data_IF_953489978174
#
_entry.id   IF_953489978174
#
_cell.length_a   1.000
_cell.length_b   1.000
_cell.length_c   1.000
_cell.angle_alpha   90.00
_cell.angle_beta   90.00
_cell.angle_gamma   90.00
#
_symmetry.space_group_name_H-M   'P 1'
#
loop_
_entity.id
_entity.type
_entity.pdbx_description
1 polymer ?
#
# COMPACT_ATOMS: atom_id res chain seq x y z
N UNK A 1 9.04 -15.53 18.76
CA UNK A 1 7.84 -15.83 20.00
C UNK A 1 7.63 -14.09 20.59
N UNK A 2 6.49 -13.82 20.75
CA UNK A 2 6.49 -12.50 21.15
C UNK A 2 6.53 -12.99 23.15
N UNK A 3 7.12 -12.07 23.48
CA UNK A 3 7.31 -11.90 25.47
C UNK A 3 6.19 -12.47 26.50
N UNK A 4 6.58 -12.97 27.32
CA UNK A 4 5.50 -13.06 28.35
C UNK A 4 5.25 -11.58 29.25
N UNK A 5 3.84 -11.39 29.68
CA UNK A 5 3.51 -9.75 30.29
C UNK A 5 3.28 -10.48 31.46
N UNK A 6 3.66 -9.50 32.58
CA UNK A 6 3.32 -9.52 33.93
C UNK A 6 2.34 -7.93 33.94
N UNK A 7 1.55 -8.17 34.94
CA UNK A 7 1.42 -6.89 35.99
C UNK A 7 2.35 -6.04 37.13
N UNK A 8 1.50 -5.07 37.25
CA UNK A 8 2.58 -4.60 38.40
C UNK A 8 2.57 -5.05 39.47
N UNK A 9 2.06 -6.32 40.41
CA UNK A 9 2.70 -7.00 41.03
C UNK A 9 3.31 -8.50 40.72
N UNK A 10 3.64 -8.03 39.56
CA UNK A 10 4.41 -9.47 39.14
C UNK A 10 4.22 -10.87 38.51
N UNK A 11 2.77 -10.79 38.34
CA UNK A 11 1.99 -11.89 38.16
C UNK A 11 1.52 -11.80 36.77
N UNK A 12 1.68 -12.96 35.67
CA UNK A 12 1.48 -13.16 34.50
C UNK A 12 0.10 -12.59 33.99
N UNK A 13 -0.17 -11.72 32.97
CA UNK A 13 -1.06 -10.97 32.39
C UNK A 13 -1.09 -10.89 31.14
N UNK A 14 -2.22 -11.06 30.43
CA UNK A 14 -2.04 -10.58 28.75
C UNK A 14 -2.17 -9.21 28.95
N UNK A 15 -2.84 -8.37 29.92
CA UNK A 15 -2.40 -6.91 29.59
C UNK A 15 -1.26 -5.92 29.97
N UNK A 16 -0.22 -6.74 31.13
CA UNK A 16 0.56 -6.74 31.72
C UNK A 16 1.63 -5.93 30.64
N UNK A 17 1.82 -4.63 31.48
CA UNK A 17 3.15 -3.80 30.60
C UNK A 17 4.80 -3.86 31.12
N UNK A 18 4.81 -5.08 32.09
CA UNK A 18 6.20 -5.67 32.42
C UNK A 18 6.36 -6.73 30.97
N UNK A 19 7.80 -6.78 30.41
CA UNK A 19 7.72 -7.53 29.59
C UNK A 19 8.91 -8.52 29.97
N UNK A 20 8.57 -9.92 30.04
CA UNK A 20 9.60 -10.86 30.26
C UNK A 20 10.62 -11.92 28.83
N UNK A 21 11.83 -11.30 28.82
CA UNK A 21 12.13 -12.00 27.64
C UNK A 21 12.47 -13.57 28.01
N UNK A 22 11.68 -14.61 27.32
CA UNK A 22 11.49 -15.62 27.68
C UNK A 22 13.13 -16.89 27.42
N UNK A 23 14.33 -16.28 26.74
CA UNK A 23 15.08 -16.38 26.76
C UNK A 23 16.03 -16.56 27.58
N UNK A 24 16.11 -15.50 28.18
CA UNK A 24 17.18 -14.48 29.08
C UNK A 24 16.90 -14.13 30.38
N UNK A 25 15.48 -14.13 30.25
CA UNK A 25 14.73 -13.60 31.90
C UNK A 25 15.13 -11.91 32.27
N UNK A 26 15.04 -11.13 30.98
CA UNK A 26 15.41 -9.81 31.21
C UNK A 26 13.85 -9.12 31.30
N UNK A 27 13.90 -8.55 32.15
CA UNK A 27 12.79 -7.28 32.46
C UNK A 27 12.87 -6.19 31.28
N UNK A 28 11.92 -5.94 30.98
CA UNK A 28 11.28 -4.47 30.35
C UNK A 28 10.12 -3.91 30.39
N UNK A 29 9.97 -2.81 31.06
CA UNK A 29 8.88 -2.36 31.57
C UNK A 29 8.43 -1.02 30.81
N UNK A 30 7.14 -1.17 29.75
CA UNK A 30 6.73 -0.13 28.90
C UNK A 30 5.62 0.39 29.76
N UNK A 31 5.09 0.38 30.88
CA UNK A 31 3.96 1.07 31.78
C UNK A 31 4.38 2.91 30.99
N UNK A 32 5.25 3.37 31.07
CA UNK A 32 4.96 4.68 30.32
C UNK A 32 4.86 4.60 28.66
N UNK A 33 4.48 3.80 27.92
CA UNK A 33 4.49 3.73 26.61
C UNK A 33 2.62 4.39 26.68
N UNK A 34 2.32 4.87 26.01
CA UNK A 34 1.20 4.82 25.65
C UNK A 34 0.50 5.30 24.08
N UNK A 35 -0.20 4.25 24.07
CA UNK A 35 -1.25 4.19 22.42
C UNK A 35 -1.89 4.82 22.29
N UNK A 36 -1.80 6.36 21.33
CA UNK A 36 -3.07 7.57 21.69
C UNK A 36 -4.15 6.85 20.39
N UNK A 37 -3.56 6.16 19.23
CA UNK A 37 -4.85 6.19 18.31
C UNK A 37 -4.08 4.86 17.29
N UNK A 38 -4.76 4.43 17.10
CA UNK A 38 -4.77 3.04 15.83
C UNK A 38 -5.61 3.20 14.84
N UNK A 39 -5.33 3.60 13.85
CA UNK A 39 -6.71 3.68 12.87
C UNK A 39 -6.25 4.04 11.22
N UNK A 40 -7.10 3.75 10.42
CA UNK A 40 -6.71 4.20 8.91
C UNK A 40 -6.53 5.62 8.78
N UNK A 41 -4.86 5.85 8.27
CA UNK A 41 -4.38 7.39 7.92
C UNK A 41 -4.86 7.58 6.17
N UNK A 42 -4.87 6.56 5.21
CA UNK A 42 -5.58 6.54 3.33
C UNK A 42 -5.82 6.07 3.36
N UNK A 43 -7.09 5.90 2.97
CA UNK A 43 -7.49 4.57 1.90
C UNK A 43 -7.28 5.33 0.13
N UNK A 44 -7.29 4.01 -0.82
CA UNK A 44 -7.61 4.28 -1.97
C UNK A 44 -8.47 3.41 -2.79
N UNK A 45 -9.08 3.42 -2.67
CA UNK A 45 -10.31 2.55 -3.66
C UNK A 45 -9.84 2.53 -4.98
N UNK A 46 -9.81 1.73 -5.99
CA UNK A 46 -9.40 1.76 -7.00
C UNK A 46 -10.62 1.17 -7.58
N UNK A 47 -11.03 1.68 -9.15
CA UNK A 47 -12.48 1.08 -9.78
C UNK A 47 -11.61 1.05 -11.35
N UNK A 48 -12.31 0.03 -12.08
CA UNK A 48 -11.95 0.23 -13.49
C UNK A 48 -13.43 0.42 -13.81
N UNK A 49 -13.34 0.61 -15.21
CA UNK A 49 -14.83 1.17 -15.97
C UNK A 49 -13.86 2.19 -17.49
N UNK A 50 -15.00 2.13 -18.14
CA UNK A 50 -14.77 3.41 -19.65
C UNK A 50 -14.69 5.04 -19.17
N UNK A 51 -13.65 5.18 -19.48
CA UNK A 51 -13.87 7.08 -18.59
C UNK A 51 -15.17 7.53 -19.59
N UNK A 52 -16.03 8.11 -18.79
CA UNK A 52 -16.98 9.17 -19.44
C UNK A 52 -16.76 9.95 -20.06
N UNK A 53 -17.54 10.17 -21.56
CA UNK A 53 -17.32 11.33 -22.47
C UNK A 53 -17.65 12.37 -21.51
N UNK A 54 -16.57 13.82 -21.78
CA UNK A 54 -16.43 14.44 -21.44
C UNK A 54 -15.49 14.94 -20.17
N UNK A 55 -15.35 13.86 -19.63
CA UNK A 55 -14.49 13.87 -18.25
C UNK A 55 -12.94 14.33 -18.50
N UNK A 56 -12.06 14.29 -19.52
CA UNK A 56 -11.24 14.50 -19.87
C UNK A 56 -10.92 15.68 -20.73
N UNK A 57 -11.84 16.37 -21.32
CA UNK A 57 -12.28 17.95 -21.35
C UNK A 57 -12.03 18.65 -20.45
N UNK A 58 -12.19 18.49 -18.78
CA UNK A 58 -12.10 18.71 -17.45
C UNK A 58 -10.05 19.36 -17.31
N UNK A 59 -9.42 18.62 -18.61
CA UNK A 59 -7.92 18.75 -18.17
C UNK A 59 -7.42 19.58 -19.58
N UNK A 60 -8.23 19.88 -20.08
CA UNK A 60 -8.09 21.18 -21.37
C UNK A 60 -7.14 22.20 -20.98
N UNK A 61 -7.30 22.80 -19.61
CA UNK A 61 -6.98 24.02 -19.56
C UNK A 61 -6.63 23.57 -17.54
N UNK A 62 -5.79 24.14 -17.46
CA UNK A 62 -5.38 23.69 -15.65
C UNK A 62 -5.99 24.53 -15.08
N UNK A 63 -6.17 24.47 -14.02
CA UNK A 63 -6.87 25.18 -12.70
C UNK A 63 -8.49 25.02 -11.97
N UNK A 64 -9.41 25.69 -11.87
CA UNK A 64 -10.41 24.96 -11.09
C UNK A 64 -11.60 24.48 -12.26
N UNK A 65 -12.22 23.27 -11.91
CA UNK A 65 -13.12 22.85 -12.74
C UNK A 65 -14.12 22.32 -11.55
N UNK A 66 -15.40 22.66 -12.41
CA UNK A 66 -16.61 21.40 -11.58
C UNK A 66 -16.99 19.91 -12.14
N UNK A 67 -17.24 19.19 -11.27
CA UNK A 67 -17.74 17.53 -11.30
C UNK A 67 -19.13 17.65 -10.49
N UNK A 68 -19.82 16.78 -10.35
CA UNK A 68 -20.59 16.60 -9.78
C UNK A 68 -21.45 17.83 -8.66
N UNK A 69 -21.25 18.93 -9.18
CA UNK A 69 -21.56 20.04 -7.94
C UNK A 69 -20.51 20.18 -6.94
N UNK A 70 -19.22 19.88 -6.94
CA UNK A 70 -18.49 20.08 -6.40
C UNK A 70 -16.68 20.86 -7.22
N UNK A 71 -16.27 21.82 -6.55
CA UNK A 71 -14.91 22.43 -7.00
C UNK A 71 -13.82 21.41 -6.89
N UNK A 72 -12.68 21.34 -7.90
CA UNK A 72 -11.64 20.47 -8.04
C UNK A 72 -10.86 21.27 -8.67
N UNK A 73 -9.32 21.57 -7.98
CA UNK A 73 -8.25 21.53 -9.35
C UNK A 73 -7.75 20.37 -9.82
N UNK A 74 -7.72 20.81 -10.89
CA UNK A 74 -7.28 19.77 -12.14
C UNK A 74 -5.89 20.51 -12.39
N UNK A 75 -5.00 19.20 -13.05
CA UNK A 75 -3.69 19.03 -12.83
C UNK A 75 -3.10 17.90 -13.47
N UNK A 76 -2.49 17.41 -14.60
CA UNK A 76 -1.55 16.13 -14.82
C UNK A 76 -0.68 15.74 -13.78
N UNK A 77 -0.19 15.03 -14.03
CA UNK A 77 0.88 14.17 -12.85
C UNK A 77 1.72 12.91 -13.71
N UNK A 78 2.52 12.93 -13.13
CA UNK A 78 3.95 12.05 -14.01
C UNK A 78 3.30 10.46 -13.71
N UNK A 79 4.31 10.04 -14.53
CA UNK A 79 3.94 8.28 -14.34
C UNK A 79 4.26 7.48 -13.95
N UNK A 80 4.96 8.07 -12.50
CA UNK A 80 4.80 7.40 -11.02
C UNK A 80 4.02 7.30 -10.69
N UNK A 81 2.89 7.95 -10.51
CA UNK A 81 1.50 7.60 -10.14
C UNK A 81 0.70 6.21 -11.10
N UNK A 82 1.20 6.33 -11.92
CA UNK A 82 -0.01 5.43 -13.01
C UNK A 82 -1.07 5.85 -13.49
N UNK A 83 -1.07 7.12 -13.65
CA UNK A 83 -2.19 8.08 -14.26
C UNK A 83 -2.00 9.00 -14.53
N UNK A 84 -2.67 9.84 -15.74
CA UNK A 84 -2.44 11.04 -16.23
C UNK A 84 -2.91 12.32 -15.94
N UNK A 85 -4.07 12.12 -15.17
CA UNK A 85 -4.43 13.19 -14.33
C UNK A 85 -4.79 13.69 -13.16
N UNK A 86 -5.21 14.19 -12.22
CA UNK A 86 -5.79 14.87 -11.26
C UNK A 86 -6.64 15.52 -10.61
N UNK A 87 -7.61 15.49 -10.21
CA UNK A 87 -8.79 16.06 -9.42
C UNK A 87 -8.62 16.14 -8.03
N UNK A 88 -8.49 17.60 -7.30
CA UNK A 88 -7.74 17.57 -5.82
C UNK A 88 -8.93 18.48 -5.44
N UNK A 89 -9.83 17.97 -4.39
CA UNK A 89 -10.07 18.83 -3.82
C UNK A 89 -9.80 18.68 -2.06
N UNK A 90 -9.05 19.46 -1.48
CA UNK A 90 -8.40 19.46 0.06
C UNK A 90 -9.39 20.00 1.03
N UNK A 91 -10.55 20.36 0.89
CA UNK A 91 -11.58 20.44 1.60
C UNK A 91 -12.32 19.55 1.72
N UNK A 92 -12.89 18.79 0.98
CA UNK A 92 -13.42 17.38 0.90
C UNK A 92 -12.60 16.13 1.48
N UNK A 93 -10.86 16.53 1.02
CA UNK A 93 -10.09 15.56 1.90
C UNK A 93 -10.01 14.24 0.57
N UNK A 94 -10.26 14.47 -0.89
CA UNK A 94 -10.38 13.28 -1.79
C UNK A 94 -9.52 14.09 -3.09
N UNK A 95 -8.76 12.96 -3.84
CA UNK A 95 -7.67 13.22 -4.87
C UNK A 95 -8.37 12.18 -5.70
N UNK A 96 -9.26 12.19 -7.08
CA UNK A 96 -9.06 11.05 -8.25
C UNK A 96 -8.08 11.25 -8.85
N UNK A 97 -7.79 10.68 -8.88
CA UNK A 97 -6.39 10.25 -9.86
C UNK A 97 -7.04 9.20 -11.53
N UNK A 98 -6.94 10.06 -12.42
CA UNK A 98 -8.06 9.27 -13.78
C UNK A 98 -7.16 9.41 -15.07
N UNK A 99 -7.29 8.18 -15.70
CA UNK A 99 -6.78 7.61 -16.98
C UNK A 99 -5.64 6.97 -17.17
N UNK A 100 -5.68 5.92 -16.97
CA UNK A 100 -4.00 4.87 -16.55
C UNK A 100 -3.32 5.14 -17.85
N UNK A 101 -1.96 5.01 -17.18
CA UNK A 101 -0.80 5.15 -18.47
C UNK A 101 -1.10 4.37 -19.89
N UNK A 102 -1.23 3.20 -19.03
CA UNK A 102 -1.16 1.94 -19.94
C UNK A 102 -2.80 0.89 -20.80
N UNK A 103 -3.74 2.18 -20.30
CA UNK A 103 -5.05 1.51 -21.28
C UNK A 103 -5.79 2.85 -21.67
N UNK A 104 -5.89 2.58 -22.73
CA UNK A 104 -6.68 3.89 -24.06
C UNK A 104 -7.78 4.01 -23.28
N UNK A 105 -8.85 5.37 -23.06
CA UNK A 105 -9.75 5.87 -22.60
C UNK A 105 -10.56 5.36 -23.25
N UNK A 106 -10.71 4.56 -24.38
CA UNK A 106 -12.11 3.93 -24.92
C UNK A 106 -12.52 2.45 -24.12
N UNK A 107 -10.96 1.95 -23.48
CA UNK A 107 -11.05 0.54 -22.99
C UNK A 107 -12.04 0.35 -21.84
N UNK A 108 -12.60 -0.67 -21.14
CA UNK A 108 -12.61 -0.75 -20.14
C UNK A 108 -11.18 -0.90 -19.13
N UNK A 109 -10.56 -0.39 -18.17
CA UNK A 109 -9.67 -0.41 -17.50
C UNK A 109 -9.33 0.03 -16.04
N UNK A 110 -8.38 -0.01 -15.40
CA UNK A 110 -8.00 0.79 -14.39
C UNK A 110 -8.09 2.08 -14.37
N UNK A 111 -9.17 2.81 -14.99
CA UNK A 111 -9.35 4.23 -15.05
C UNK A 111 -9.11 5.33 -13.67
N UNK A 112 -9.47 4.64 -12.73
CA UNK A 112 -9.69 5.63 -11.68
C UNK A 112 -9.34 5.24 -10.24
N UNK A 113 -8.70 5.95 -9.54
CA UNK A 113 -8.05 5.64 -8.30
C UNK A 113 -8.52 6.59 -7.03
N UNK A 114 -9.09 6.69 -6.27
CA UNK A 114 -9.51 7.78 -5.22
C UNK A 114 -8.87 7.58 -3.91
N UNK A 115 -7.96 8.81 -3.41
CA UNK A 115 -7.19 8.39 -2.50
C UNK A 115 -7.92 9.81 -1.66
N UNK A 116 -7.78 9.16 -0.14
CA UNK A 116 -8.87 9.48 0.97
C UNK A 116 -7.81 10.00 1.94
N UNK A 117 -7.98 11.49 2.52
CA UNK A 117 -7.04 11.90 3.75
C UNK A 117 -7.87 11.69 5.28
N UNK A 118 -7.07 11.36 5.82
CA UNK A 118 -7.27 11.27 7.81
C UNK A 118 -8.62 12.06 7.98
N UNK A 119 -8.43 13.08 7.35
CA UNK A 119 -9.89 13.98 8.13
C UNK A 119 -10.63 13.76 7.25
N UNK A 120 -11.05 13.35 6.27
CA UNK A 120 -12.35 12.54 5.65
C UNK A 120 -12.70 11.02 6.07
N UNK A 121 -11.92 10.46 6.15
CA UNK A 121 -11.72 9.52 6.85
C UNK A 121 -12.61 9.08 8.31
N UNK A 122 -12.00 9.92 9.22
CA UNK A 122 -12.38 10.31 10.76
C UNK A 122 -13.52 10.92 10.96
N UNK A 123 -14.45 11.49 9.68
CA UNK A 123 -15.64 12.00 9.36
C UNK A 123 -16.65 10.93 8.79
N UNK A 124 -16.42 9.92 8.80
CA UNK A 124 -17.38 8.77 7.69
C UNK A 124 -17.25 7.40 8.40
N UNK A 125 -18.50 6.50 8.62
CA UNK A 125 -17.93 5.56 8.61
C UNK A 125 -17.98 4.91 7.16
N UNK A 126 -16.98 3.33 7.47
CA UNK A 126 -16.81 2.64 6.21
C UNK A 126 -16.94 2.87 5.40
N UNK A 127 -18.79 2.52 5.67
CA UNK A 127 -20.13 2.47 4.59
C UNK A 127 -20.13 3.68 3.81
N UNK A 128 -20.41 5.17 4.90
CA UNK A 128 -21.11 5.83 4.20
C UNK A 128 -19.13 6.93 3.25
N UNK A 129 -18.03 5.97 3.81
CA UNK A 129 -16.77 6.99 2.89
C UNK A 129 -16.99 5.76 1.51
N UNK A 130 -17.23 4.59 1.71
CA UNK A 130 -17.17 4.33 0.34
C UNK A 130 -18.11 4.79 -0.76
N UNK A 131 -19.48 5.08 -0.03
CA UNK A 131 -20.59 5.80 -0.97
C UNK A 131 -20.46 7.03 -1.42
N UNK A 132 -19.79 7.90 -0.94
CA UNK A 132 -18.99 9.21 -1.09
C UNK A 132 -17.78 8.70 -2.61
N UNK A 133 -17.06 7.39 -2.12
CA UNK A 133 -16.23 7.22 -3.18
C UNK A 133 -17.06 6.53 -4.53
N UNK A 134 -18.26 6.02 -4.46
CA UNK A 134 -19.07 5.86 -5.59
C UNK A 134 -19.45 6.48 -5.98
N UNK A 135 -20.31 7.38 -5.40
CA UNK A 135 -21.32 8.67 -6.07
C UNK A 135 -19.55 9.37 -7.07
N UNK A 136 -18.61 9.88 -6.48
CA UNK A 136 -17.62 10.06 -7.18
C UNK A 136 -16.48 9.16 -8.45
N UNK A 137 -17.06 7.87 -8.05
CA UNK A 137 -16.79 7.34 -9.47
C UNK A 137 -17.07 7.36 -10.74
N UNK A 138 -18.61 7.21 -10.02
CA UNK A 138 -20.12 7.36 -11.19
C UNK A 138 -20.04 8.56 -12.08
N UNK A 139 -19.72 9.78 -11.17
CA UNK A 139 -19.48 11.15 -12.19
C UNK A 139 -17.97 10.70 -12.98
N UNK A 140 -17.03 10.34 -13.19
CA UNK A 140 -15.81 9.74 -14.58
C UNK A 140 -16.20 8.35 -14.91
N UNK A 141 -16.75 7.64 -14.05
CA UNK A 141 -16.49 6.18 -15.24
C UNK A 141 -18.05 5.41 -15.56
N UNK A 142 -17.88 5.06 -16.67
CA UNK A 142 -19.05 3.98 -17.39
C UNK A 142 -18.64 2.54 -17.35
N UNK A 143 -19.50 1.68 -16.42
CA UNK A 143 -19.52 0.40 -16.39
C UNK A 143 -18.79 0.05 -15.57
N UNK A 144 -18.99 0.33 -14.09
CA UNK A 144 -18.08 0.85 -13.15
C UNK A 144 -17.81 -0.27 -12.38
N UNK A 145 -16.48 -0.84 -11.77
CA UNK A 145 -16.49 -2.24 -11.04
C UNK A 145 -15.50 -1.78 -10.32
N UNK A 146 -15.15 -2.45 -9.16
CA UNK A 146 -14.38 -1.99 -7.86
C UNK A 146 -13.31 -3.07 -8.21
N UNK A 147 -12.62 -2.50 -8.12
CA UNK A 147 -10.87 -3.36 -8.13
C UNK A 147 -10.73 -2.86 -6.46
N UNK A 148 -9.58 -3.92 -6.18
CA UNK A 148 -8.88 -3.89 -4.75
C UNK A 148 -8.75 -2.36 -4.43
N UNK A 149 -8.90 -2.22 -3.06
CA UNK A 149 -8.45 -0.74 -2.32
C UNK A 149 -7.08 -0.86 -1.91
N UNK A 150 -6.23 -0.15 -1.39
CA UNK A 150 -5.15 0.58 -0.84
C UNK A 150 -5.33 0.76 0.76
N UNK A 151 -4.74 0.37 1.99
CA UNK A 151 -5.14 1.20 2.61
C UNK A 151 -3.51 0.84 3.65
N UNK A 152 -3.66 2.78 4.40
CA UNK A 152 -2.28 3.01 5.36
C UNK A 152 -3.13 2.89 6.63
N UNK A 153 -2.72 2.23 7.62
CA UNK A 153 -2.83 1.56 8.84
C UNK A 153 -1.52 2.36 9.97
N UNK A 154 -2.28 3.35 11.06
CA UNK A 154 -0.80 4.30 11.31
C UNK A 154 -1.45 3.72 13.14
N UNK A 155 -0.38 3.76 14.16
CA UNK A 155 -0.22 4.04 15.69
C UNK A 155 0.37 5.16 15.70
N UNK A 156 -0.19 6.16 16.23
CA UNK A 156 0.26 7.09 16.70
C UNK A 156 0.47 6.56 18.53
N UNK A 157 1.55 7.10 19.39
CA UNK A 157 1.94 7.00 20.53
C UNK A 157 3.24 7.48 21.27
N UNK A 158 2.97 7.94 22.58
CA UNK A 158 3.90 8.82 23.28
C UNK A 158 4.94 7.46 24.19
N UNK A 159 5.64 7.51 25.04
CA UNK A 159 6.50 7.66 26.14
C UNK A 159 7.28 5.99 25.13
N UNK A 160 7.72 5.99 23.55
CA UNK A 160 8.18 4.84 23.23
C UNK A 160 9.39 6.25 22.10
N UNK A 161 10.76 5.53 21.63
CA UNK A 161 11.45 6.16 20.65
C UNK A 161 11.92 4.65 20.00
N UNK A 162 12.03 5.10 18.60
CA UNK A 162 12.80 4.02 17.76
C UNK A 162 14.52 4.08 18.40
N UNK A 163 15.13 3.12 18.51
CA UNK A 163 16.34 2.49 19.20
C UNK A 163 17.49 3.22 17.99
N UNK A 164 18.41 3.87 18.41
CA UNK A 164 19.54 3.87 17.32
C UNK A 164 19.94 3.07 16.14
N UNK A 165 19.70 1.51 16.73
CA UNK A 165 20.21 0.42 16.10
C UNK A 165 18.80 -0.10 15.34
N UNK A 166 17.48 0.40 15.86
CA UNK A 166 15.70 -0.18 15.08
C UNK A 166 16.80 -0.41 13.26
N UNK A 167 17.17 -0.44 12.65
CA UNK A 167 17.56 -0.22 11.15
C UNK A 167 17.86 -1.68 11.35
N UNK A 168 19.37 -2.69 11.97
CA UNK A 168 19.71 -3.33 12.34
C UNK A 168 18.91 -4.81 12.79
N UNK A 169 18.61 -3.96 13.58
CA UNK A 169 17.29 -4.93 14.43
C UNK A 169 15.73 -5.45 13.75
N UNK A 170 15.30 -4.49 12.84
CA UNK A 170 14.16 -4.58 12.05
C UNK A 170 14.42 -5.89 10.81
N UNK A 171 13.77 -7.20 11.00
CA UNK A 171 14.05 -8.21 9.85
C UNK A 171 12.88 -7.88 8.96
N UNK A 172 13.13 -8.02 7.94
CA UNK A 172 11.99 -8.13 6.86
C UNK A 172 11.95 -8.79 5.82
N UNK A 173 11.33 -9.42 4.45
CA UNK A 173 11.42 -10.02 3.17
C UNK A 173 12.15 -8.97 2.44
N UNK A 174 12.15 -7.70 2.68
CA UNK A 174 12.04 -6.76 1.74
C UNK A 174 13.74 -6.58 2.16
N UNK A 175 14.94 -6.37 0.67
CA UNK A 175 15.78 -6.05 1.41
C UNK A 175 16.14 -4.28 1.03
N UNK A 176 15.13 -3.74 0.59
CA UNK A 176 14.98 -1.98 1.22
C UNK A 176 14.78 -1.13 2.00
N UNK A 177 15.84 -0.89 2.40
CA UNK A 177 15.79 0.39 4.03
C UNK A 177 15.92 1.76 3.16
N UNK A 178 15.25 2.39 3.78
CA UNK A 178 15.63 3.95 3.35
C UNK A 178 15.33 4.48 4.90
N UNK A 179 17.17 4.92 5.45
CA UNK A 179 17.11 6.31 6.54
C UNK A 179 16.73 7.59 5.41
N UNK A 180 15.15 8.22 5.72
CA UNK A 180 15.49 9.22 5.50
C UNK A 180 16.07 10.99 6.38
N UNK A 181 17.29 10.21 6.92
CA UNK A 181 18.23 11.39 7.52
C UNK A 181 18.89 12.21 6.61
N UNK A 182 18.53 13.18 6.10
CA UNK A 182 19.48 14.30 6.01
C UNK A 182 19.31 15.04 4.48
N UNK A 183 18.67 14.60 2.97
CA UNK A 183 18.07 14.67 2.32
C UNK A 183 17.20 15.16 2.05
N UNK A 184 16.12 16.10 1.50
CA UNK A 184 15.06 16.81 1.44
C UNK A 184 15.29 17.38 -0.32
N UNK A 185 15.78 17.03 -1.52
CA UNK A 185 15.40 18.32 -2.38
C UNK A 185 14.48 19.00 -2.42
N UNK A 186 15.31 20.71 -2.21
CA UNK A 186 13.77 21.45 -2.55
C UNK A 186 13.05 21.46 -3.70
N UNK A 187 12.32 21.77 -3.56
CA UNK A 187 11.72 23.71 -3.87
C UNK A 187 9.99 24.11 -3.23
N UNK A 188 9.75 25.56 -3.20
CA UNK A 188 10.00 26.01 -3.02
C UNK A 188 9.03 26.96 -1.55
N UNK A 189 10.00 27.89 -0.76
CA UNK A 189 9.71 28.91 -0.34
C UNK A 189 9.69 29.11 1.23
N UNK A 190 10.59 30.48 1.45
CA UNK A 190 11.48 30.10 2.64
C UNK A 190 11.63 29.98 4.03
N UNK A 191 12.58 30.20 4.78
CA UNK A 191 12.53 29.69 6.23
C UNK A 191 12.31 28.89 7.11
N UNK A 192 13.54 28.05 7.60
CA UNK A 192 14.03 27.37 8.47
C UNK A 192 14.41 26.00 8.77
N UNK A 193 15.34 25.60 8.03
CA UNK A 193 16.47 24.16 8.60
C UNK A 193 16.09 23.03 8.88
N UNK A 194 17.06 22.56 8.06
CA UNK A 194 17.32 21.40 8.26
C UNK A 194 17.44 20.59 9.83
N UNK A 195 16.77 19.96 9.87
CA UNK A 195 16.37 18.52 11.78
C UNK A 195 16.06 17.53 10.72
N UNK A 196 17.16 16.26 11.25
CA UNK A 196 18.32 15.79 11.87
C UNK A 196 18.23 14.46 12.35
N UNK A 197 19.41 14.00 12.00
CA UNK A 197 19.11 12.35 12.09
C UNK A 197 18.55 11.54 12.61
N UNK A 198 18.22 10.39 12.39
CA UNK A 198 16.83 9.30 13.00
C UNK A 198 15.19 9.51 13.10
N UNK A 199 14.87 10.59 12.31
CA UNK A 199 13.68 11.04 12.23
C UNK A 199 12.75 10.69 11.55
N UNK A 200 12.58 9.54 10.80
CA UNK A 200 12.18 8.83 9.81
C UNK A 200 12.51 7.96 9.28
N UNK A 201 12.28 6.69 9.45
CA UNK A 201 12.30 5.23 8.84
C UNK A 201 11.87 4.44 7.65
N UNK A 202 11.87 3.88 6.60
CA UNK A 202 10.97 3.20 6.11
C UNK A 202 11.71 1.94 5.36
N UNK A 203 10.54 0.86 5.32
CA UNK A 203 11.62 -0.19 4.77
C UNK A 203 10.09 -1.03 3.84
N UNK A 204 10.36 -1.68 2.82
CA UNK A 204 9.61 -2.57 1.77
C UNK A 204 9.42 -1.61 0.93
N UNK A 205 8.46 -1.69 0.15
CA UNK A 205 8.42 -1.00 -1.58
C UNK A 205 6.63 -0.38 -1.81
N UNK A 206 6.71 0.84 -1.98
CA UNK A 206 5.18 1.02 -2.67
C UNK A 206 4.49 0.24 -3.46
N UNK A 207 4.85 -1.01 -4.27
CA UNK A 207 4.06 -1.58 -4.88
C UNK A 207 3.96 -2.75 -4.16
N UNK A 208 3.68 -3.00 -2.39
CA UNK A 208 3.83 -4.24 -1.70
C UNK A 208 3.54 -3.75 -0.16
N UNK A 209 3.89 -4.17 0.72
CA UNK A 209 3.92 -3.56 1.79
C UNK A 209 5.41 -2.93 2.41
N UNK A 210 4.79 -1.56 2.93
CA UNK A 210 5.92 -1.01 3.54
C UNK A 210 5.63 -0.65 4.66
N UNK A 211 6.56 -0.32 5.94
CA UNK A 211 6.78 0.26 7.31
C UNK A 211 7.19 1.47 6.92
N UNK A 212 6.66 2.36 7.87
CA UNK A 212 7.43 3.87 8.08
C UNK A 212 7.04 3.75 9.81
N UNK A 213 8.32 4.67 10.26
CA UNK A 213 8.32 5.11 11.97
C UNK A 213 8.87 6.53 11.45
N UNK A 214 8.28 7.21 12.28
CA UNK A 214 8.80 8.84 11.85
C UNK A 214 8.35 9.33 13.19
N UNK A 215 8.48 10.57 13.71
CA UNK A 215 8.09 11.96 14.64
C UNK A 215 6.96 12.40 13.74
N UNK A 216 6.37 11.99 14.04
CA UNK A 216 5.01 12.52 14.01
C UNK A 216 4.53 14.38 14.46
N UNK A 217 4.65 14.33 15.80
CA UNK A 217 4.46 15.69 16.37
C UNK A 217 5.57 16.73 14.83
N UNK A 218 6.63 16.25 14.58
CA UNK A 218 7.71 17.00 13.80
C UNK A 218 6.84 16.89 12.24
N UNK A 219 6.15 16.04 11.84
CA UNK A 219 5.86 15.95 10.74
C UNK A 219 4.03 16.56 10.50
N UNK A 220 3.59 16.82 11.65
CA UNK A 220 2.68 17.44 11.63
C UNK A 220 2.77 19.06 11.58
N UNK A 221 3.37 19.46 12.40
CA UNK A 221 3.92 20.57 12.29
C UNK A 221 4.08 21.64 11.36
N UNK A 222 5.48 20.49 10.32
CA UNK A 222 5.89 20.66 9.21
C UNK A 222 4.68 21.11 7.70
N UNK A 223 3.42 20.22 7.94
CA UNK A 223 2.41 20.20 6.82
C UNK A 223 1.01 21.23 7.60
N UNK A 224 1.73 21.73 8.52
CA UNK A 224 0.00 22.65 9.04
C UNK A 224 -0.93 22.03 9.81
N UNK A 225 -1.00 20.73 10.13
CA UNK A 225 -1.97 20.09 10.74
C UNK A 225 -1.45 19.61 12.46
N UNK A 226 -0.83 19.91 13.46
CA UNK A 226 -0.30 19.21 13.87
C UNK A 226 -1.99 19.69 15.22
N UNK A 227 -2.63 20.53 14.96
CA UNK A 227 -3.91 21.22 15.72
C UNK A 227 -4.67 19.75 15.82
N UNK A 228 -5.29 19.92 13.99
CA UNK A 228 -5.87 18.31 13.98
C UNK A 228 -5.80 17.25 14.27
N UNK A 229 -3.93 17.00 14.48
CA UNK A 229 -3.60 15.35 14.98
C UNK A 229 -3.52 15.31 16.68
N UNK A 230 -3.52 16.58 17.40
CA UNK A 230 -3.68 17.14 18.20
C UNK A 230 -4.89 16.80 19.15
N UNK A 231 -5.72 17.02 18.83
CA UNK A 231 -7.22 16.84 18.57
C UNK A 231 -7.62 15.18 18.63
N UNK A 232 -7.06 14.62 17.74
CA UNK A 232 -7.51 13.66 17.94
C UNK A 232 -6.75 12.40 18.62
N UNK A 233 -5.39 12.94 19.18
CA UNK A 233 -4.57 12.09 20.25
C UNK A 233 -4.98 12.55 21.62
N UNK A 234 -5.77 13.67 21.83
CA UNK A 234 -6.29 14.13 23.22
C UNK A 234 -8.03 13.33 23.69
N UNK A 235 -8.16 12.36 22.82
CA UNK A 235 -9.13 11.48 22.87
C UNK A 235 -9.22 10.27 23.01
N UNK A 236 -7.43 10.10 23.64
CA UNK A 236 -7.16 8.72 24.44
C UNK A 236 -7.09 8.69 26.08
N UNK A 237 -7.72 8.01 26.38
CA UNK A 237 -7.46 7.52 27.77
C UNK A 237 -7.23 6.24 27.87
N UNK A 238 -6.69 6.34 29.53
CA UNK A 238 -6.66 4.97 29.97
C UNK A 238 -7.92 4.49 30.20
N UNK A 239 -8.14 3.13 30.92
CA UNK A 239 -9.16 2.30 31.45
C UNK A 239 -9.41 3.15 32.62
N UNK A 240 -9.05 3.84 33.62
CA UNK A 240 -9.58 4.83 34.69
C UNK A 240 -9.66 5.92 34.22
N UNK A 241 -10.11 6.70 32.79
CA UNK A 241 -10.64 7.75 32.96
C UNK A 241 -9.71 8.79 32.93
N UNK A 242 -8.22 8.57 32.37
CA UNK A 242 -7.11 9.24 32.98
C UNK A 242 -6.29 9.55 31.21
N UNK A 243 -6.33 11.04 30.88
CA UNK A 243 -6.07 11.39 29.42
C UNK A 243 -4.53 10.63 29.84
N UNK A 244 -4.48 10.29 27.96
CA UNK A 244 -3.04 9.25 27.75
C UNK A 244 -1.95 10.45 26.72
N UNK A 245 -2.90 11.13 26.42
CA UNK A 245 -1.84 12.40 25.22
C UNK A 245 -1.43 13.64 26.46
N UNK A 246 0.16 13.83 26.67
CA UNK A 246 0.72 15.05 26.83
C UNK A 246 1.43 15.67 25.78
N UNK A 247 0.98 17.40 25.71
CA UNK A 247 0.62 17.91 24.37
C UNK A 247 2.94 18.60 24.92
N UNK A 248 3.49 17.80 25.27
CA UNK A 248 4.99 18.27 25.75
C UNK A 248 5.50 16.78 24.95
N UNK A 249 5.07 16.47 25.39
CA UNK A 249 6.12 14.94 24.58
C UNK A 249 5.55 15.13 23.30
N UNK A 250 6.79 13.98 22.70
CA UNK A 250 6.72 13.72 20.49
C UNK A 250 5.96 12.62 21.05
N UNK A 251 4.68 12.80 19.75
CA UNK A 251 4.55 11.30 19.41
C UNK A 251 5.20 11.03 17.79
N UNK A 252 4.86 9.89 18.42
CA UNK A 252 6.12 8.55 17.12
C UNK A 252 4.84 8.00 16.68
N UNK A 253 4.81 7.72 15.01
CA UNK A 253 3.65 6.94 14.28
C UNK A 253 4.93 5.69 14.03
N UNK A 254 3.63 4.68 13.86
CA UNK A 254 4.31 3.56 13.16
C UNK A 254 3.22 3.32 12.17
N UNK A 255 3.66 3.35 10.76
CA UNK A 255 2.64 3.38 9.77
C UNK A 255 2.74 2.20 8.76
N UNK A 256 1.60 1.05 8.85
CA UNK A 256 1.82 0.15 7.64
C UNK A 256 1.35 0.37 6.19
N UNK A 257 1.69 0.61 5.38
CA UNK A 257 1.02 0.21 4.13
C UNK A 257 0.82 -0.43 3.22
N UNK A 258 -0.14 -0.50 2.60
CA UNK A 258 -0.23 -1.63 2.04
C UNK A 258 -1.13 -1.85 0.32
N UNK A 259 -0.79 -2.25 -0.59
CA UNK A 259 -0.81 -1.81 -1.94
C UNK A 259 -1.86 -2.85 -2.10
N UNK A 260 -2.51 -2.02 -3.33
CA UNK A 260 -4.03 -3.18 -3.11
C UNK A 260 -3.87 -4.45 -3.85
N UNK A 261 -2.66 -4.77 -4.66
CA UNK A 261 -2.21 -6.26 -5.09
C UNK A 261 -2.28 -7.05 -3.61
N UNK A 262 -1.73 -6.52 -2.24
CA UNK A 262 -1.41 -7.00 -1.13
C UNK A 262 -2.70 -7.70 -0.47
N UNK A 263 -3.80 -6.29 -0.49
CA UNK A 263 -4.89 -6.71 -0.04
C UNK A 263 -5.92 -7.79 -0.52
N UNK A 264 -5.89 -7.71 -2.06
CA UNK A 264 -6.01 -8.82 -3.09
C UNK A 264 -5.94 -9.90 -2.42
N UNK A 265 -4.47 -10.37 -2.43
CA UNK A 265 -3.81 -12.09 -2.18
C UNK A 265 -4.25 -11.53 -0.52
N UNK A 266 -4.61 -10.87 0.29
CA UNK A 266 -4.58 -10.92 1.67
C UNK A 266 -6.39 -11.40 1.69
N UNK A 267 -7.17 -11.13 0.91
CA UNK A 267 -8.14 -11.38 0.88
C UNK A 267 -9.09 -12.76 0.00
N UNK A 268 -7.87 -12.70 -0.60
CA UNK A 268 -8.41 -14.26 -1.55
C UNK A 268 -7.52 -15.69 -1.01
N UNK A 269 -6.69 -15.13 0.40
CA UNK A 269 -6.68 -16.11 1.50
C UNK A 269 -6.73 -16.53 2.37
N UNK A 270 -7.31 -15.18 3.04
CA UNK A 270 -8.08 -15.40 3.97
C UNK A 270 -9.28 -15.73 4.19
N UNK A 271 -9.78 -16.76 5.69
CA UNK A 271 -10.98 -17.33 5.35
C UNK A 271 -11.79 -17.44 6.13
N UNK A 272 -12.80 -17.28 6.73
CA UNK A 272 -13.81 -17.19 7.41
C UNK A 272 -13.81 -18.66 8.43
N UNK A 273 -13.89 -18.59 9.61
CA UNK A 273 -13.40 -19.52 10.40
C UNK A 273 -14.33 -20.82 10.87
N UNK A 274 -15.91 -20.34 10.45
CA UNK A 274 -16.74 -21.46 10.60
C UNK A 274 -17.12 -22.06 9.50
N UNK A 275 -17.19 -20.86 8.13
CA UNK A 275 -17.55 -21.31 6.81
C UNK A 275 -16.64 -22.14 5.79
N UNK A 276 -16.02 -21.48 6.47
CA UNK A 276 -14.23 -21.87 5.24
C UNK A 276 -13.97 -21.27 4.13
N UNK A 277 -14.48 -20.27 3.92
CA UNK A 277 -15.07 -19.54 2.32
C UNK A 277 -13.85 -18.28 2.83
N UNK A 278 -13.36 -18.05 1.94
CA UNK A 278 -12.64 -16.77 1.41
C UNK A 278 -13.68 -15.61 1.58
N UNK A 279 -12.54 -14.99 2.46
CA UNK A 279 -13.24 -13.03 2.67
C UNK A 279 -13.88 -12.68 1.15
N UNK A 280 -12.87 -12.73 -0.06
CA UNK A 280 -13.10 -12.19 -1.07
C UNK A 280 -13.39 -10.13 -1.37
N UNK A 281 -13.27 -9.74 0.06
CA UNK A 281 -13.60 -8.42 -0.44
C UNK A 281 -13.03 -7.51 -1.82
N UNK A 282 -13.86 -6.60 -1.88
CA UNK A 282 -13.00 -5.56 -3.66
C UNK A 282 -13.03 -4.17 -2.66
N UNK A 283 -14.21 -3.82 -1.92
CA UNK A 283 -14.08 -2.23 -1.21
C UNK A 283 -13.52 -1.77 -0.15
N UNK A 284 -13.14 -0.45 0.40
CA UNK A 284 -13.11 -0.38 1.66
C UNK A 284 -13.85 -0.76 2.76
N UNK A 285 -15.07 -0.51 2.56
CA UNK A 285 -16.63 -0.75 2.98
C UNK A 285 -16.38 -2.29 4.04
N UNK A 286 -16.42 -3.15 2.44
CA UNK A 286 -16.19 -4.52 2.77
C UNK A 286 -14.53 -4.89 3.77
N UNK A 287 -13.69 -4.43 3.76
CA UNK A 287 -12.27 -4.68 3.68
C UNK A 287 -12.18 -4.30 5.54
N UNK A 288 -12.65 -3.29 5.83
CA UNK A 288 -12.68 -2.27 6.98
C UNK A 288 -13.18 -3.26 8.09
N UNK A 289 -13.55 -4.32 8.33
CA UNK A 289 -13.90 -5.51 10.14
C UNK A 289 -12.46 -6.32 9.66
N UNK A 290 -11.96 -6.23 8.87
CA UNK A 290 -10.59 -7.05 8.88
C UNK A 290 -9.57 -6.36 8.98
N UNK A 291 -9.09 -4.82 9.66
CA UNK A 291 -7.70 -4.19 9.28
C UNK A 291 -7.48 -4.07 10.74
N UNK A 292 -7.78 -5.11 11.64
CA UNK A 292 -6.64 -5.85 12.50
C UNK A 292 -5.92 -6.75 12.34
N UNK A 293 -6.66 -7.96 11.87
CA UNK A 293 -6.10 -9.50 11.01
C UNK A 293 -4.61 -8.82 10.31
N UNK A 294 -4.91 -7.28 9.33
CA UNK A 294 -3.99 -6.98 8.36
C UNK A 294 -2.89 -6.56 9.56
N UNK A 295 -3.53 -5.43 10.49
CA UNK A 295 -2.51 -4.57 11.29
C UNK A 295 -1.52 -5.60 11.62
N UNK A 296 -2.31 -6.99 12.60
CA UNK A 296 -1.12 -8.46 13.32
C UNK A 296 -0.33 -8.97 11.92
N UNK A 297 -0.68 -8.87 10.68
CA UNK A 297 -0.10 -9.48 9.46
C UNK A 297 0.99 -8.67 9.49
N UNK A 298 1.09 -7.35 9.51
CA UNK A 298 2.22 -6.41 8.85
C UNK A 298 3.25 -6.53 10.21
N UNK A 299 3.16 -6.38 11.55
CA UNK A 299 3.72 -6.72 12.52
C UNK A 299 4.57 -8.00 12.56
N UNK A 300 3.86 -9.15 11.82
CA UNK A 300 4.29 -10.51 11.82
C UNK A 300 5.43 -10.18 10.01
N UNK A 301 5.30 -9.81 9.41
CA UNK A 301 5.98 -9.39 8.30
C UNK A 301 7.37 -8.53 8.30
N UNK A 302 7.08 -7.00 9.07
CA UNK A 302 8.76 -6.46 9.80
C UNK A 302 8.41 -7.23 11.40
N UNK A 303 9.59 -7.91 11.64
CA UNK A 303 10.06 -8.16 12.81
C UNK A 303 11.16 -7.11 13.43
N UNK A 304 10.87 -6.63 14.14
CA UNK A 304 11.67 -5.87 15.35
C UNK A 304 11.78 -6.48 16.33
N UNK A 305 13.25 -7.60 16.37
CA UNK A 305 13.82 -8.56 17.08
C UNK A 305 14.22 -7.86 18.43
N UNK A 306 14.44 -8.12 19.61
CA UNK A 306 15.41 -8.08 20.35
C UNK A 306 16.55 -8.66 20.62
N UNK A 307 16.13 -9.92 19.97
CA UNK A 307 17.24 -11.22 19.71
C UNK A 307 16.89 -11.98 18.87
N UNK A 308 17.28 -13.02 18.33
CA UNK A 308 17.32 -14.32 16.91
C UNK A 308 15.56 -15.04 18.25
N UNK A 309 14.49 -15.13 17.06
CA UNK A 309 13.50 -15.04 17.40
C UNK A 309 12.79 -15.03 18.25
N UNK A 310 13.00 -13.86 19.08
CA UNK A 310 12.17 -13.50 20.20
C UNK A 310 12.07 -11.46 19.66
N UNK A 311 10.80 -11.07 19.93
CA UNK A 311 9.81 -10.19 19.57
C UNK A 311 10.68 -9.27 20.44
N UNK A 312 10.65 -7.65 20.11
CA UNK A 312 11.34 -6.73 20.68
C UNK A 312 9.88 -6.29 21.63
N UNK A 313 10.51 -6.11 23.02
CA UNK A 313 8.87 -5.96 24.13
C UNK A 313 7.75 -4.58 23.23
N UNK A 314 8.43 -3.72 22.43
CA UNK A 314 7.22 -2.86 22.22
C UNK A 314 6.70 -3.42 21.25
N UNK A 315 7.42 -3.80 20.14
CA UNK A 315 6.99 -4.54 18.77
C UNK A 315 5.99 -5.90 19.30
N UNK A 316 5.82 -6.25 20.43
CA UNK A 316 5.00 -7.39 21.03
C UNK A 316 3.26 -6.22 21.39
N UNK A 317 3.93 -5.37 22.13
CA UNK A 317 3.28 -4.23 23.12
C UNK A 317 2.04 -3.88 21.43
N UNK A 318 2.69 -3.53 20.91
CA UNK A 318 1.69 -2.43 19.69
C UNK A 318 1.10 -3.41 18.39
N UNK A 319 1.80 -4.86 18.07
CA UNK A 319 1.32 -5.99 17.36
C UNK A 319 -0.35 -6.44 18.43
N UNK A 320 -0.26 -6.67 19.87
CA UNK A 320 -1.36 -7.34 20.85
C UNK A 320 -2.62 -6.29 20.95
N UNK A 321 -1.86 -5.18 21.78
CA UNK A 321 -3.28 -4.39 22.07
C UNK A 321 -2.98 -3.07 21.12
N UNK A 322 -2.80 -2.52 19.90
CA UNK A 322 -3.37 -1.77 19.50
C UNK A 322 -4.57 -2.03 18.39
N UNK A 323 -6.23 -1.25 19.29
CA UNK A 323 -6.92 -1.62 18.12
C UNK A 323 -7.50 -0.63 17.04
N UNK A 324 -7.50 -1.16 15.95
CA UNK A 324 -7.82 -0.56 14.54
C UNK A 324 -8.91 0.42 14.56
N UNK A 325 -8.92 1.36 14.92
CA UNK A 325 -10.24 2.34 15.09
C UNK A 325 -11.27 2.31 13.54
N UNK A 326 -12.00 1.52 13.45
CA UNK A 326 -12.66 2.00 12.10
C UNK A 326 -14.62 1.72 12.14
N UNK A 327 -15.00 2.34 13.60
CA UNK A 327 -16.21 2.24 13.77
C UNK A 327 -17.18 1.16 13.25
N UNK A 328 -16.44 -0.21 13.10
CA UNK A 328 -17.31 -1.33 12.75
C UNK A 328 -16.54 -2.60 13.25
N UNK A 329 -17.18 -3.09 14.07
CA UNK A 329 -16.86 -4.84 14.31
C UNK A 329 -16.08 -5.47 14.11
N UNK A 330 -15.07 -5.68 14.67
CA UNK A 330 -13.95 -6.41 14.47
C UNK A 330 -13.94 -7.80 14.19
N UNK A 331 -13.45 -8.31 13.00
CA UNK A 331 -13.74 -10.04 12.43
C UNK A 331 -12.42 -10.96 12.91
N UNK A 332 -11.73 -10.33 13.81
CA UNK A 332 -10.30 -10.60 14.22
C UNK A 332 -10.24 -12.13 14.28
N UNK A 333 -11.78 -12.17 15.51
CA UNK A 333 -11.69 -13.96 15.73
C UNK A 333 -12.50 -14.94 14.92
N UNK A 334 -13.03 -14.45 14.21
CA UNK A 334 -13.80 -14.86 13.05
C UNK A 334 -13.09 -15.32 11.79
N UNK A 335 -12.17 -15.12 11.50
CA UNK A 335 -11.24 -15.26 10.33
C UNK A 335 -9.83 -15.56 10.60
N UNK A 336 -9.77 -16.57 9.98
CA UNK A 336 -8.53 -16.86 9.60
C UNK A 336 -7.53 -16.19 8.83
N UNK A 337 -6.38 -15.03 9.30
CA UNK A 337 -5.32 -14.11 7.93
C UNK A 337 -4.09 -15.06 7.36
N UNK A 338 -4.18 -14.80 6.17
CA UNK A 338 -3.09 -15.60 5.30
C UNK A 338 -3.33 -14.88 3.82
N UNK A 339 -1.89 -14.74 3.18
CA UNK A 339 -1.58 -14.36 2.04
C UNK A 339 -2.18 -15.10 0.80
N UNK A 340 -2.90 -15.34 -0.11
CA UNK A 340 -2.50 -16.21 -0.98
C UNK A 340 -1.65 -15.56 -1.90
N UNK A 341 -0.79 -16.88 -2.43
CA UNK A 341 0.34 -16.02 -3.09
C UNK A 341 0.23 -17.14 -4.67
N UNK A 342 -0.07 -16.49 -6.02
CA UNK A 342 -0.19 -17.29 -7.23
C UNK A 342 0.67 -18.71 -7.54
N UNK A 343 0.38 -19.47 -7.40
CA UNK A 343 1.06 -20.57 -7.63
C UNK A 343 1.13 -20.59 -9.42
N UNK A 344 2.46 -21.34 -9.66
CA UNK A 344 2.84 -21.22 -11.27
C UNK A 344 1.61 -22.06 -12.07
N UNK A 345 0.69 -22.91 -10.99
CA UNK A 345 -0.54 -22.75 -12.26
C UNK A 345 -1.34 -22.13 -12.18
N UNK A 346 -1.23 -20.79 -12.09
CA UNK A 346 -1.76 -19.51 -12.61
C UNK A 346 -1.74 -18.23 -13.62
N UNK A 347 -0.27 -19.42 -14.68
CA UNK A 347 0.27 -18.16 -15.32
C UNK A 347 -0.40 -17.34 -16.12
N UNK A 348 -0.22 -16.03 -15.54
CA UNK A 348 -0.97 -14.74 -16.21
C UNK A 348 -0.16 -14.38 -17.72
N UNK A 349 1.00 -15.23 -18.49
CA UNK A 349 1.13 -15.17 -19.47
C UNK A 349 2.11 -13.49 -19.62
N UNK A 350 2.17 -12.95 -18.64
CA UNK A 350 2.94 -11.55 -18.51
C UNK A 350 4.43 -11.70 -18.61
N UNK A 351 4.99 -12.47 -17.92
CA UNK A 351 6.38 -13.44 -18.20
C UNK A 351 6.57 -13.57 -19.47
N UNK A 352 5.76 -14.42 -20.59
CA UNK A 352 5.98 -14.62 -21.81
C UNK A 352 6.29 -13.10 -22.30
N UNK A 353 4.88 -12.43 -22.22
CA UNK A 353 5.40 -11.09 -23.30
C UNK A 353 6.43 -10.28 -22.93
N UNK A 354 6.50 -10.32 -21.67
CA UNK A 354 7.76 -9.77 -21.67
C UNK A 354 9.09 -10.35 -22.11
N UNK A 355 9.46 -11.68 -21.85
CA UNK A 355 10.82 -12.47 -22.90
C UNK A 355 10.18 -12.17 -24.07
N UNK A 356 9.16 -11.99 -24.82
CA UNK A 356 9.12 -12.05 -26.03
C UNK A 356 9.78 -10.61 -26.94
N UNK A 357 9.43 -9.84 -25.94
CA UNK A 357 9.63 -8.61 -26.23
C UNK A 357 10.97 -8.02 -25.93
N UNK A 358 12.02 -8.34 -24.91
CA UNK A 358 13.37 -8.66 -24.66
C UNK A 358 13.66 -9.35 -25.37
N UNK A 359 13.62 -10.44 -26.19
CA UNK A 359 14.02 -11.36 -27.29
C UNK A 359 14.27 -10.99 -28.45
N UNK A 360 13.19 -10.25 -28.65
CA UNK A 360 12.50 -9.32 -30.17
C UNK A 360 13.96 -8.36 -30.13
N UNK A 361 14.02 -7.79 -28.89
CA UNK A 361 14.74 -6.30 -29.02
C UNK A 361 16.53 -6.91 -29.43
N UNK A 362 16.38 -7.97 -28.22
CA UNK A 362 18.24 -8.44 -28.95
C UNK A 362 18.11 -8.59 -30.03
N UNK A 363 17.52 -9.67 -30.71
CA UNK A 363 17.45 -10.41 -31.78
C UNK A 363 17.65 -9.11 -33.02
N UNK A 364 16.87 -8.15 -32.75
CA UNK A 364 16.96 -6.87 -34.01
C UNK A 364 18.52 -6.57 -33.63
N UNK A 365 18.81 -6.23 -32.51
CA UNK A 365 20.41 -5.98 -32.40
C UNK A 365 21.51 -6.67 -33.06
N UNK A 366 21.15 -8.02 -33.05
CA UNK A 366 22.04 -8.62 -33.68
C UNK A 366 21.69 -9.25 -35.29
N UNK A 367 20.90 -8.42 -35.67
CA UNK A 367 20.20 -8.34 -36.93
C UNK A 367 19.73 -10.00 -37.14
N UNK A 368 19.50 -10.72 -36.71
CA UNK A 368 19.37 -12.08 -36.33
C UNK A 368 17.50 -11.94 -37.19
N UNK A 369 17.31 -12.86 -38.25
CA UNK A 369 16.42 -13.03 -39.48
C UNK A 369 15.25 -14.03 -38.54
N UNK A 370 13.67 -13.25 -38.82
CA UNK A 370 12.97 -14.27 -38.22
C UNK A 370 12.47 -15.90 -38.32
N UNK A 371 12.93 -16.16 -39.70
CA UNK A 371 13.14 -17.32 -39.16
C UNK A 371 14.21 -18.54 -38.50
N UNK A 372 15.25 -17.79 -38.47
CA UNK A 372 16.66 -18.52 -37.31
C UNK A 372 16.06 -17.98 -36.22
N UNK A 373 15.46 -16.43 -35.57
CA UNK A 373 14.84 -16.63 -34.35
C UNK A 373 13.66 -17.35 -33.71
N UNK A 374 12.92 -17.74 -34.86
CA UNK A 374 12.11 -18.51 -34.76
C UNK A 374 12.48 -19.82 -34.04
N UNK A 375 13.21 -20.65 -35.09
CA UNK A 375 13.83 -22.03 -34.89
C UNK A 375 14.31 -22.07 -33.95
N UNK A 376 15.35 -20.84 -33.03
CA UNK A 376 15.69 -20.93 -31.78
C UNK A 376 15.27 -20.58 -31.08
N UNK A 377 13.88 -20.23 -30.77
CA UNK A 377 12.78 -19.64 -29.69
C UNK A 377 12.40 -20.91 -29.81
N UNK A 378 12.02 -22.25 -30.77
CA UNK A 378 11.37 -23.35 -30.42
C UNK A 378 12.56 -24.72 -29.80
N UNK A 379 13.67 -23.98 -29.74
CA UNK A 379 14.57 -24.94 -28.78
C UNK A 379 14.50 -24.69 -27.52
N UNK A 380 14.36 -23.46 -27.12
CA UNK A 380 14.01 -23.42 -25.56
C UNK A 380 13.08 -23.88 -24.56
N UNK A 381 13.65 -24.96 -23.20
CA UNK A 381 12.70 -25.33 -22.60
C UNK A 381 11.58 -24.76 -22.34
N UNK A 382 11.75 -23.46 -22.06
CA UNK A 382 10.37 -22.83 -22.27
C UNK A 382 9.55 -22.72 -23.26
N UNK A 383 9.48 -22.90 -24.26
CA UNK A 383 8.94 -23.50 -25.40
C UNK A 383 7.33 -23.28 -25.50
N UNK A 384 7.12 -24.55 -24.38
CA UNK A 384 5.68 -25.25 -24.67
C UNK A 384 5.01 -24.23 -23.77
N UNK A 385 5.46 -23.38 -22.67
CA UNK A 385 4.69 -22.17 -21.80
C UNK A 385 4.25 -21.04 -22.56
N UNK A 386 5.34 -20.89 -23.74
CA UNK A 386 4.79 -19.61 -24.87
C UNK A 386 3.74 -20.23 -25.93
N UNK A 387 3.85 -21.28 -26.31
CA UNK A 387 2.97 -21.56 -27.14
C UNK A 387 1.76 -21.97 -26.71
N UNK A 388 1.94 -22.67 -25.27
CA UNK A 388 0.47 -22.17 -24.36
C UNK A 388 0.02 -20.89 -24.22
N UNK A 389 0.61 -20.01 -23.94
CA UNK A 389 0.38 -18.74 -24.05
C UNK A 389 -0.23 -17.96 -25.34
N UNK A 390 0.27 -18.16 -26.33
CA UNK A 390 -0.56 -17.72 -27.17
C UNK A 390 -1.90 -18.55 -28.21
N UNK A 391 -1.97 -20.10 -27.88
CA UNK A 391 -2.63 -20.83 -27.98
C UNK A 391 -3.86 -20.16 -27.11
N UNK A 392 -3.91 -20.18 -26.08
CA UNK A 392 -4.99 -19.54 -25.03
C UNK A 392 -5.50 -18.55 -25.55
N UNK A 393 -4.85 -17.29 -26.60
CA UNK A 393 -5.37 -16.40 -27.20
C UNK A 393 -5.74 -16.42 -28.90
N UNK A 394 -5.93 -17.98 -28.97
CA UNK A 394 -6.38 -18.25 -30.83
C UNK A 394 -5.29 -18.11 -31.44
N UNK A 395 -4.25 -18.09 -31.14
CA UNK A 395 -2.96 -17.71 -32.01
C UNK A 395 -2.34 -19.31 -32.43
N UNK A 396 -2.22 -19.48 -33.35
CA UNK A 396 -1.21 -20.74 -34.07
C UNK A 396 -0.23 -20.36 -34.23
N UNK A 397 0.84 -21.80 -34.30
CA UNK A 397 2.20 -21.48 -34.09
C UNK A 397 2.62 -20.76 -35.38
N UNK A 398 2.11 -20.58 -36.80
CA UNK A 398 2.04 -19.60 -37.89
C UNK A 398 1.88 -18.26 -37.21
N UNK A 399 0.83 -18.29 -36.72
CA UNK A 399 0.85 -16.80 -35.91
C UNK A 399 1.86 -16.24 -35.29
N UNK A 400 2.34 -16.84 -34.35
CA UNK A 400 3.29 -16.97 -33.33
C UNK A 400 4.34 -16.38 -34.38
N UNK A 401 5.28 -17.13 -35.57
CA UNK A 401 5.82 -17.02 -36.16
C UNK A 401 5.79 -15.52 -37.10
N UNK A 402 4.56 -15.39 -37.46
CA UNK A 402 4.12 -13.90 -38.01
C UNK A 402 4.03 -12.57 -36.96
N UNK A 403 4.31 -12.95 -36.07
CA UNK A 403 4.39 -11.76 -35.00
C UNK A 403 5.43 -11.33 -34.46
N UNK A 404 6.65 -12.77 -34.18
CA UNK A 404 7.45 -12.32 -34.51
C UNK A 404 8.51 -11.36 -35.52
N UNK A 405 7.96 -11.94 -36.49
CA UNK A 405 8.47 -11.17 -37.86
C UNK A 405 8.34 -9.53 -37.77
N UNK A 406 6.81 -9.72 -37.66
CA UNK A 406 6.40 -8.09 -37.65
C UNK A 406 7.02 -7.28 -36.75
N UNK A 407 7.14 -8.00 -35.47
CA UNK A 407 7.99 -6.67 -34.68
C UNK A 407 9.25 -6.85 -34.80
N UNK A 408 9.96 -7.91 -35.11
CA UNK A 408 11.55 -7.56 -35.65
C UNK A 408 11.30 -6.70 -36.57
N UNK A 409 10.61 -6.53 -37.81
CA UNK A 409 10.78 -4.95 -38.96
C UNK A 409 10.20 -4.41 -38.19
N UNK A 410 9.70 -4.18 -37.21
CA UNK A 410 8.94 -2.70 -36.79
C UNK A 410 9.96 -2.26 -36.19
N UNK A 411 10.85 -2.98 -35.10
CA UNK A 411 11.78 -3.06 -34.41
C UNK A 411 12.70 -2.05 -35.54
N UNK A 412 13.29 -2.72 -36.40
CA UNK A 412 14.30 -2.60 -37.28
C UNK A 412 14.18 -0.76 -37.87
N UNK A 413 12.85 -0.92 -38.19
CA UNK A 413 12.67 -0.06 -38.90
C UNK A 413 12.56 1.63 -37.80
N UNK A 414 11.76 1.50 -36.77
CA UNK A 414 11.25 2.48 -35.94
C UNK A 414 12.71 2.72 -34.92
N UNK A 415 13.42 2.43 -34.93
CA UNK A 415 14.33 2.28 -33.52
C UNK A 415 16.17 2.79 -34.64
N UNK A 416 16.16 2.20 -35.91
CA UNK A 416 17.40 2.15 -36.34
C UNK A 416 17.98 1.10 -36.09
N UNK A 417 19.14 0.60 -36.30
CA UNK A 417 20.14 -0.02 -36.11
C UNK A 417 21.50 1.09 -35.29
N UNK A 418 21.98 0.50 -33.89
CA UNK A 418 23.07 1.30 -33.84
C UNK A 418 24.23 0.89 -33.99
N UNK A 419 24.64 1.91 -35.37
CA UNK A 419 25.90 1.54 -35.90
C UNK A 419 27.07 1.35 -34.86
#
# INVERSE_FOLDING_TARGET
>A
MHQHRLNSQGLEDKQGRIFINPKNLGLSDLSGVRLLRCAVDTVRQLYRGKIRQGVLELFEQSGMVKLGGHDFHAGRIGRDSGYQFRLQNADMGVILLIKNFNVKETDHGPHLKIEVSPHTIENHTPKNLQALLDGLAELVLEDQEYNQCAVHIALDLQGWEPSVDIVNRLQCRSRRVRDISGISSYDFAADSTVYGKNQSFMWGSAGSVQLAIYNKTLQARSTDKLDFWRSLWSQAYSDFDTPMFNPDETVWRIELRYHHSVIQQFAEGSVNTETGECIYTRSFAEFAPHLEGLWRYGFNSFKLLEQKGVYDPAWTLFAQDAQVQTGVESLLDDTEYKRYYKTASGFSGKNVELFMGNFVSLLAREKVGAKKAFDRLQEWECWPVIQEHFENKGMTERDIYKWLRDKLTERTIRWGVAV
#
